data_IF_983320851011
#
_entry.id   IF_983320851011
#
_cell.length_a   1.000
_cell.length_b   1.000
_cell.length_c   1.000
_cell.angle_alpha   90.00
_cell.angle_beta   90.00
_cell.angle_gamma   90.00
#
_symmetry.space_group_name_H-M   'P 1'
#
loop_
_entity.id
_entity.type
_entity.pdbx_description
1 polymer ?
#
# COMPACT_ATOMS: atom_id res chain seq x y z
N UNK A 1 20.44 3.92 4.43
CA UNK A 1 19.20 4.76 3.64
C UNK A 1 18.40 4.88 4.02
N UNK A 2 17.70 6.33 4.46
CA UNK A 2 16.39 7.14 5.20
C UNK A 2 15.58 6.83 3.76
N UNK A 3 14.88 5.97 4.13
CA UNK A 3 13.40 6.11 3.18
C UNK A 3 12.33 6.81 3.80
N UNK A 4 12.20 7.51 2.57
CA UNK A 4 11.25 8.84 3.01
C UNK A 4 9.51 8.31 2.87
N UNK A 5 9.36 7.16 2.41
CA UNK A 5 7.90 6.61 2.07
C UNK A 5 7.57 6.02 3.46
N UNK A 6 9.10 5.46 4.44
CA UNK A 6 8.30 5.39 6.25
C UNK A 6 7.83 6.68 6.87
N UNK A 7 8.60 8.17 6.74
CA UNK A 7 8.18 8.84 7.35
C UNK A 7 6.93 9.28 6.86
N UNK A 8 6.94 9.60 5.69
CA UNK A 8 5.09 9.82 4.81
C UNK A 8 3.99 8.67 5.78
N UNK A 9 4.33 7.45 5.91
CA UNK A 9 3.53 6.39 6.39
C UNK A 9 3.27 7.04 7.97
N UNK A 10 4.36 7.17 8.89
CA UNK A 10 4.00 7.62 10.17
C UNK A 10 3.02 8.92 10.10
N UNK A 11 3.45 9.43 9.31
CA UNK A 11 2.51 11.33 9.06
C UNK A 11 0.70 10.97 8.92
N UNK A 12 1.15 10.11 8.13
CA UNK A 12 -0.67 9.42 7.60
C UNK A 12 -1.18 8.77 8.71
N UNK A 13 -0.50 8.16 9.33
CA UNK A 13 -0.90 7.39 10.74
C UNK A 13 -1.43 8.50 12.05
N UNK A 14 -0.82 9.61 12.11
CA UNK A 14 -0.44 10.46 13.22
C UNK A 14 -1.76 11.38 12.80
N UNK A 15 -1.68 11.41 11.45
CA UNK A 15 -3.23 12.06 10.66
C UNK A 15 -4.49 11.50 11.13
N UNK A 16 -4.39 10.45 10.88
CA UNK A 16 -5.64 9.18 11.55
C UNK A 16 -6.16 9.40 12.49
N UNK A 17 -5.00 9.72 13.60
CA UNK A 17 -4.79 9.18 15.22
C UNK A 17 -4.82 7.41 14.93
N UNK A 18 -3.67 6.48 14.02
CA UNK A 18 -4.69 5.06 14.02
C UNK A 18 -3.31 4.66 14.14
N UNK A 19 -3.33 3.37 15.08
CA UNK A 19 -1.97 2.77 15.79
C UNK A 19 -2.36 1.67 14.27
N UNK A 20 -0.47 1.46 14.23
CA UNK A 20 0.17 0.63 13.16
C UNK A 20 -0.54 -0.87 13.56
N UNK A 21 -1.19 -1.50 14.60
CA UNK A 21 -1.62 -2.73 14.87
C UNK A 21 -3.06 -2.58 14.07
N UNK A 22 -3.91 -1.39 14.19
CA UNK A 22 -5.27 -1.56 13.75
C UNK A 22 -4.73 -1.25 12.38
N UNK A 23 -3.88 -0.59 11.65
CA UNK A 23 -3.64 -0.73 10.13
C UNK A 23 -3.20 -2.17 9.47
N UNK A 24 -2.97 -2.68 10.04
CA UNK A 24 -2.13 -4.14 10.11
C UNK A 24 -3.19 -5.35 9.38
N UNK A 25 -4.23 -5.31 10.77
CA UNK A 25 -5.34 -5.51 10.46
C UNK A 25 -6.31 -5.63 9.47
N UNK A 26 -6.32 -4.39 9.29
CA UNK A 26 -7.36 -3.88 7.78
C UNK A 26 -6.84 -3.64 6.75
N UNK A 27 -5.26 -3.79 6.61
CA UNK A 27 -4.81 -3.82 5.20
C UNK A 27 -4.38 -5.62 4.97
N UNK A 28 -4.71 -6.58 6.08
CA UNK A 28 -4.40 -7.52 5.99
C UNK A 28 -2.88 -8.02 5.63
N UNK A 29 -2.02 -7.12 5.98
CA UNK A 29 -0.33 -7.14 6.47
C UNK A 29 -0.03 -7.32 7.63
N UNK A 30 0.85 -8.34 7.04
CA UNK A 30 1.83 -9.02 8.88
C UNK A 30 2.15 -7.96 9.54
N UNK A 31 1.59 -7.51 10.84
CA UNK A 31 1.97 -6.52 11.66
C UNK A 31 3.60 -6.76 11.67
N UNK A 32 4.52 -8.07 11.59
CA UNK A 32 5.94 -7.70 11.53
C UNK A 32 6.44 -7.00 9.84
N UNK A 33 5.65 -6.99 9.01
CA UNK A 33 6.01 -6.11 7.70
C UNK A 33 5.53 -4.42 8.07
N UNK A 34 4.60 -4.37 8.93
CA UNK A 34 4.20 -3.18 8.75
C UNK A 34 5.02 -2.31 9.52
N UNK A 35 5.88 -3.24 10.86
CA UNK A 35 6.50 -2.54 11.62
C UNK A 35 7.95 -2.13 10.64
N UNK A 36 8.82 -3.24 9.84
CA UNK A 36 9.36 -2.87 8.94
C UNK A 36 9.47 -2.07 8.06
N UNK A 37 8.05 -1.48 7.45
CA UNK A 37 8.04 -0.77 6.66
C UNK A 37 8.26 1.41 7.41
N UNK A 38 7.55 1.01 8.34
CA UNK A 38 7.79 1.81 9.70
C UNK A 38 9.38 2.20 9.56
N UNK A 39 9.92 1.02 10.18
CA UNK A 39 11.60 1.21 10.25
C UNK A 39 12.03 1.71 9.17
N UNK A 40 11.91 1.46 7.72
CA UNK A 40 12.32 2.55 6.32
C UNK A 40 13.44 1.10 6.19
N UNK A 41 13.21 -0.20 6.73
CA UNK A 41 14.08 -1.01 6.46
C UNK A 41 13.80 -1.87 5.02
N UNK A 42 12.04 -2.11 4.74
CA UNK A 42 11.66 -2.56 3.29
C UNK A 42 10.94 -1.72 2.97
N UNK A 43 11.10 -1.41 1.32
CA UNK A 43 10.29 -0.69 1.01
C UNK A 43 8.97 -1.42 0.02
N UNK A 44 7.57 -0.94 0.62
CA UNK A 44 6.21 -2.20 0.25
C UNK A 44 6.41 -1.87 -1.53
N UNK A 45 6.27 -3.50 -1.65
CA UNK A 45 5.42 -3.13 -3.22
C UNK A 45 4.14 -2.80 -3.45
N UNK A 46 3.91 -2.70 -4.71
CA UNK A 46 2.71 -2.10 -5.41
C UNK A 46 1.67 -2.50 -4.81
N UNK A 47 1.13 -3.69 -4.86
CA UNK A 47 -0.24 -4.02 -4.29
C UNK A 47 0.01 -3.94 -2.59
N UNK A 48 0.92 -3.69 -2.16
CA UNK A 48 0.91 -3.65 -0.27
C UNK A 48 0.40 -2.04 0.15
N UNK A 49 1.60 -1.14 -1.16
CA UNK A 49 1.27 0.45 -1.20
C UNK A 49 -0.46 1.05 -1.39
N UNK A 50 -0.71 0.05 -2.33
CA UNK A 50 -2.26 0.41 -3.19
C UNK A 50 -3.47 -0.27 -1.57
N UNK A 51 -3.13 -0.96 -0.88
CA UNK A 51 -3.45 -1.42 0.39
C UNK A 51 -3.77 -0.51 1.42
N UNK A 52 -2.65 -0.14 2.22
CA UNK A 52 -1.79 0.88 2.93
C UNK A 52 -2.94 2.15 2.39
N UNK A 53 -2.77 2.96 1.40
CA UNK A 53 -3.11 4.00 0.97
C UNK A 53 -4.63 3.86 0.81
N UNK A 54 -5.69 2.52 0.61
CA UNK A 54 -6.80 2.83 0.56
C UNK A 54 -7.30 2.95 1.99
N UNK A 55 -7.06 2.43 2.70
CA UNK A 55 -7.36 2.78 4.79
C UNK A 55 -6.59 3.55 4.97
N UNK A 56 -5.82 4.24 4.59
CA UNK A 56 -4.89 5.70 4.79
C UNK A 56 -5.80 6.69 4.06
N UNK A 57 -6.94 6.34 3.02
CA UNK A 57 -7.32 7.53 2.19
C UNK A 57 -6.15 8.15 1.86
N UNK A 58 -5.05 8.05 1.40
CA UNK A 58 -3.83 8.88 0.76
C UNK A 58 -3.28 8.21 -0.34
N UNK A 59 -2.99 9.19 -1.17
CA UNK A 59 -1.99 8.35 -2.37
C UNK A 59 -1.14 8.55 -2.75
N UNK A 60 -0.87 7.13 -3.61
CA UNK A 60 -0.31 5.80 -3.44
C UNK A 60 1.74 6.64 -3.88
N UNK A 61 1.28 7.86 -4.86
CA UNK A 61 2.01 8.84 -5.40
C UNK A 61 2.83 9.19 -4.33
N UNK A 62 2.30 10.02 -3.43
CA UNK A 62 2.43 10.30 -2.19
C UNK A 62 3.23 9.50 -1.36
N UNK A 63 2.54 8.64 -0.80
CA UNK A 63 3.52 7.14 -0.38
C UNK A 63 4.52 7.20 -0.74
N UNK A 64 5.24 6.88 -1.84
CA UNK A 64 6.10 6.82 -2.54
C UNK A 64 7.38 8.04 -2.62
N UNK A 65 6.38 8.82 -2.25
CA UNK A 65 7.42 10.25 -2.11
C UNK A 65 7.78 11.15 -3.82
N UNK A 66 6.89 10.43 -4.97
CA UNK A 66 6.55 11.34 -5.79
C UNK A 66 5.81 12.15 -6.12
N UNK A 67 4.96 12.93 -4.74
CA UNK A 67 3.87 13.24 -5.02
C UNK A 67 3.74 14.48 -3.66
N UNK A 68 3.72 15.88 -3.74
CA UNK A 68 3.66 16.57 -2.23
C UNK A 68 1.89 16.72 -1.76
N UNK A 69 0.79 15.55 -2.81
CA UNK A 69 -0.25 16.15 -3.00
C UNK A 69 -0.86 14.60 -1.65
N UNK A 70 -0.86 14.86 -0.67
CA UNK A 70 -1.45 13.50 -0.13
C UNK A 70 -2.98 12.90 0.04
N UNK A 71 -3.75 13.85 -0.28
CA UNK A 71 -4.88 13.30 -1.19
C UNK A 71 -4.82 13.18 -2.71
N UNK A 72 -5.50 12.20 -2.89
CA UNK A 72 -5.66 12.24 -4.72
C UNK A 72 -6.88 12.74 -5.32
N UNK A 73 -7.46 14.49 -4.76
CA UNK A 73 -8.15 14.67 -5.48
C UNK A 73 -7.53 15.02 -7.19
N UNK A 74 -7.40 13.93 -8.15
CA UNK A 74 -7.23 14.22 -9.64
C UNK A 74 -8.22 15.19 -9.80
N UNK A 75 -7.74 16.33 -9.71
CA UNK A 75 -8.36 17.53 -10.50
C UNK A 75 -7.86 17.32 -12.22
N UNK A 76 -8.62 15.85 -12.97
CA UNK A 76 -9.01 16.15 -13.96
C UNK A 76 -9.44 17.34 -14.92
N UNK A 77 -10.12 18.23 -14.11
CA UNK A 77 -10.60 19.91 -14.64
C UNK A 77 -10.30 20.77 -14.99
N UNK A 78 -8.91 20.12 -15.82
CA UNK A 78 -8.35 21.33 -16.58
C UNK A 78 -8.31 20.97 -18.13
N UNK A 79 -8.95 19.80 -18.06
CA UNK A 79 -9.25 19.39 -19.67
C UNK A 79 -10.74 20.21 -19.85
N UNK A 80 -10.75 21.51 -20.19
CA UNK A 80 -11.30 22.41 -21.27
C UNK A 80 -11.54 22.13 -22.37
N UNK A 81 -11.67 21.03 -22.98
CA UNK A 81 -11.65 20.85 -24.48
C UNK A 81 -12.34 19.51 -24.61
N UNK A 82 -13.63 19.35 -25.70
CA UNK A 82 -14.91 17.98 -25.75
C UNK A 82 -13.29 17.89 -27.28
N UNK A 83 -12.71 16.78 -26.70
CA UNK A 83 -11.81 16.58 -27.99
C UNK A 83 -11.82 14.82 -28.12
N UNK A 84 -12.25 14.28 -28.66
CA UNK A 84 -12.59 13.12 -28.89
C UNK A 84 -12.58 11.69 -28.58
N UNK A 85 -14.14 11.28 -28.34
CA UNK A 85 -14.11 9.67 -27.89
C UNK A 85 -14.10 8.87 -29.27
N UNK A 86 -12.58 8.64 -29.88
CA UNK A 86 -12.80 7.38 -30.88
C UNK A 86 -13.18 6.50 -29.97
N UNK A 87 -13.92 5.78 -30.75
CA UNK A 87 -15.03 4.47 -29.71
C UNK A 87 -13.84 3.61 -31.04
N UNK A 88 -12.90 2.91 -29.57
CA UNK A 88 -12.70 2.02 -29.83
C UNK A 88 -12.25 1.04 -28.89
N UNK A 89 -13.02 0.26 -28.72
CA UNK A 89 -13.75 -0.68 -27.67
C UNK A 89 -12.55 -1.69 -27.15
N UNK A 90 -11.72 -1.56 -25.49
CA UNK A 90 -11.00 -2.65 -25.50
C UNK A 90 -11.90 -2.97 -24.16
N UNK A 91 -12.98 -3.45 -24.33
CA UNK A 91 -14.02 -4.34 -23.10
C UNK A 91 -12.68 -4.96 -22.27
N UNK A 92 -12.35 -4.61 -21.18
CA UNK A 92 -11.86 -5.60 -19.98
C UNK A 92 -13.18 -6.03 -19.70
N UNK A 93 -13.43 -7.36 -20.52
CA UNK A 93 -14.05 -8.24 -19.64
C UNK A 93 -13.20 -9.59 -19.76
N UNK A 94 -12.69 -9.46 -18.55
CA UNK A 94 -12.06 -10.70 -18.32
C UNK A 94 -12.49 -11.28 -17.07
N UNK A 95 -13.26 -12.57 -17.23
CA UNK A 95 -14.07 -13.59 -16.47
C UNK A 95 -12.66 -14.19 -16.63
N UNK A 96 -11.93 -14.68 -15.53
CA UNK A 96 -11.68 -16.42 -14.55
C UNK A 96 -10.56 -16.01 -13.45
N UNK A 97 -10.81 -16.36 -12.69
CA UNK A 97 -10.43 -17.25 -11.01
C UNK A 97 -8.58 -16.94 -11.27
N UNK A 98 -8.17 -16.59 -10.71
CA UNK A 98 -6.82 -16.68 -9.74
C UNK A 98 -6.96 -16.94 -8.54
N UNK A 99 -7.23 -18.50 -7.81
CA UNK A 99 -6.82 -19.27 -7.03
C UNK A 99 -5.88 -18.57 -6.07
N UNK A 100 -5.04 -17.90 -5.23
CA UNK A 100 -4.57 -17.61 -4.20
C UNK A 100 -4.46 -17.97 -3.30
N UNK A 101 -4.93 -19.62 -3.47
CA UNK A 101 -5.13 -20.63 -2.21
C UNK A 101 -3.91 -21.52 -2.45
N UNK A 102 -2.85 -21.50 -2.21
CA UNK A 102 -1.36 -22.31 -1.75
C UNK A 102 -0.48 -21.24 -0.94
N UNK A 103 -1.14 -21.96 0.58
CA UNK A 103 -0.31 -22.84 1.21
C UNK A 103 1.13 -22.20 1.41
N UNK A 104 1.36 -22.09 2.92
CA UNK A 104 2.18 -22.35 3.92
C UNK A 104 3.65 -21.76 3.44
N UNK A 105 4.29 -20.71 3.92
CA UNK A 105 5.82 -21.02 4.73
C UNK A 105 5.47 -20.62 6.08
N UNK A 106 5.09 -22.17 6.81
CA UNK A 106 5.33 -22.18 8.24
C UNK A 106 6.84 -22.03 8.10
N UNK A 107 6.97 -20.54 9.20
CA UNK A 107 8.39 -20.69 9.63
C UNK A 107 7.74 -21.22 10.94
N UNK A 108 8.13 -21.99 11.41
CA UNK A 108 8.23 -22.95 12.86
C UNK A 108 9.68 -21.92 12.81
N UNK A 109 9.59 -20.86 13.99
CA UNK A 109 10.79 -20.56 14.71
C UNK A 109 11.00 -21.17 15.70
N UNK A 110 10.61 -22.51 15.70
CA UNK A 110 11.49 -23.53 17.22
C UNK A 110 12.45 -23.99 16.70
N UNK A 111 13.48 -22.72 17.36
CA UNK A 111 14.66 -22.78 17.36
C UNK A 111 14.60 -21.41 18.80
N UNK A 112 13.91 -21.85 20.05
CA UNK A 112 13.67 -22.12 21.78
C UNK A 112 15.43 -22.56 21.65
N UNK A 113 15.77 -22.51 23.05
CA UNK A 113 17.42 -22.83 23.17
C UNK A 113 18.18 -22.37 22.62
N UNK A 114 19.11 -21.34 22.72
CA UNK A 114 20.21 -21.25 23.29
C UNK A 114 20.64 -20.44 24.84
N UNK A 115 19.77 -21.85 25.80
CA UNK A 115 20.61 -21.85 27.10
C UNK A 115 22.40 -21.40 26.62
N UNK A 116 23.06 -20.19 27.17
CA UNK A 116 24.14 -20.58 27.98
C UNK A 116 25.00 -19.03 27.87
#
# INVERSE_FOLDING_TARGET
MRHETAERLRTALHKRAMKPVELAERTGIPRSAVSQYLAGKYVPKQDKLYLLSRVLQVDVLWLMGLSDQMNGETKYSRFSGPGRLEEGGESYRGEKEADHGKEILEFTAEDNDMAC
#
